data_IF_836413499426
#
_entry.id   IF_836413499426
#
_cell.length_a   1.000
_cell.length_b   1.000
_cell.length_c   1.000
_cell.angle_alpha   90.00
_cell.angle_beta   90.00
_cell.angle_gamma   90.00
#
_symmetry.space_group_name_H-M   'P 1'
#
loop_
_entity.id
_entity.type
_entity.pdbx_description
1 polymer ?
#
# COMPACT_ATOMS: atom_id res chain seq x y z
N UNK A 1 -71.61 18.60 17.26
CA UNK A 1 -72.23 17.36 16.89
C UNK A 1 -71.32 16.80 15.92
N UNK A 2 -70.89 15.65 17.00
CA UNK A 2 -70.73 14.46 16.64
C UNK A 2 -70.55 13.83 15.15
N UNK A 3 -69.63 12.77 15.07
CA UNK A 3 -69.26 11.50 15.54
C UNK A 3 -68.25 11.33 14.58
N UNK A 4 -67.13 10.74 15.04
CA UNK A 4 -66.93 9.59 15.61
C UNK A 4 -65.32 9.07 14.97
N UNK A 5 -64.54 8.63 15.19
CA UNK A 5 -63.98 7.81 15.96
C UNK A 5 -63.99 5.90 15.19
N UNK A 6 -62.96 6.04 15.56
CA UNK A 6 -62.35 4.48 15.08
C UNK A 6 -61.99 3.71 14.16
N UNK A 7 -60.53 4.02 13.76
CA UNK A 7 -60.11 2.66 13.01
C UNK A 7 -58.64 2.21 13.02
N UNK A 8 -58.27 1.84 14.16
CA UNK A 8 -57.06 1.41 14.97
C UNK A 8 -56.96 -0.31 14.49
N UNK A 9 -55.71 -0.63 14.51
CA UNK A 9 -55.59 -1.90 14.22
C UNK A 9 -55.71 -2.28 13.12
N UNK A 10 -54.23 -3.36 12.69
CA UNK A 10 -53.95 -4.57 12.04
C UNK A 10 -52.86 -4.40 11.04
N UNK A 11 -52.12 -3.72 10.51
CA UNK A 11 -50.60 -4.58 9.81
C UNK A 11 -49.57 -4.10 10.36
N UNK A 12 -48.82 -5.12 11.41
CA UNK A 12 -47.77 -4.91 11.76
C UNK A 12 -47.09 -4.30 9.80
N UNK A 13 -46.27 -3.67 10.41
CA UNK A 13 -44.89 -3.41 9.59
C UNK A 13 -43.71 -4.42 10.22
N UNK A 14 -43.90 -5.58 9.50
CA UNK A 14 -42.71 -6.51 9.35
C UNK A 14 -41.52 -5.18 8.74
N UNK A 15 -40.73 -4.63 9.54
CA UNK A 15 -39.43 -4.36 8.79
C UNK A 15 -38.23 -5.31 8.14
N UNK A 16 -38.56 -4.82 7.06
CA UNK A 16 -37.73 -5.44 5.97
C UNK A 16 -36.38 -5.30 6.82
N UNK A 17 -35.01 -6.30 7.16
CA UNK A 17 -33.37 -6.00 7.73
C UNK A 17 -33.56 -5.15 6.67
N UNK A 18 -32.54 -4.17 6.86
CA UNK A 18 -31.52 -2.92 6.49
C UNK A 18 -30.48 -3.54 6.28
N UNK A 19 -30.50 -4.18 4.73
CA UNK A 19 -29.36 -4.15 4.31
C UNK A 19 -28.30 -3.10 4.46
N UNK A 20 -27.15 -3.78 5.89
CA UNK A 20 -26.52 -2.70 5.74
C UNK A 20 -25.54 -2.91 4.49
N UNK A 21 -25.08 -2.00 3.72
CA UNK A 21 -23.80 -2.25 2.81
C UNK A 21 -22.78 -2.56 3.88
N UNK A 22 -22.25 -3.69 3.52
CA UNK A 22 -20.89 -3.88 3.49
C UNK A 22 -20.13 -3.26 2.84
N UNK A 23 -19.42 -2.61 3.29
CA UNK A 23 -18.29 -1.74 2.56
C UNK A 23 -17.06 -3.06 2.75
N UNK A 24 -16.81 -3.34 1.16
CA UNK A 24 -16.07 -4.07 1.06
C UNK A 24 -14.86 -3.71 1.25
N UNK A 25 -13.83 -4.18 1.87
CA UNK A 25 -12.83 -3.65 1.89
C UNK A 25 -11.76 -3.57 0.80
N UNK A 26 -10.97 -2.43 0.23
CA UNK A 26 -10.31 -2.52 -0.70
C UNK A 26 -9.54 -3.42 -1.16
N UNK A 27 -8.74 -3.88 0.14
CA UNK A 27 -7.85 -5.04 0.12
C UNK A 27 -8.05 -5.88 1.04
N UNK A 28 -8.58 -7.18 0.68
CA UNK A 28 -8.77 -8.05 1.85
C UNK A 28 -7.93 -9.54 1.92
N UNK A 29 -7.28 -9.67 2.50
CA UNK A 29 -6.14 -10.88 3.04
C UNK A 29 -7.29 -12.16 3.91
N UNK A 30 -7.35 -13.24 3.57
CA UNK A 30 -8.23 -14.39 4.47
C UNK A 30 -6.41 -15.22 4.59
N UNK A 31 -6.90 -15.99 5.58
CA UNK A 31 -6.05 -17.26 5.71
C UNK A 31 -4.97 -17.15 4.55
N UNK A 32 -3.95 -16.29 4.68
CA UNK A 32 -2.82 -16.38 3.79
C UNK A 32 -1.63 -17.05 4.46
N UNK A 33 -0.97 -18.02 4.07
CA UNK A 33 -0.11 -18.87 4.29
C UNK A 33 1.19 -18.95 3.32
N UNK A 34 2.20 -18.93 3.90
CA UNK A 34 3.31 -18.43 2.96
C UNK A 34 4.69 -19.72 3.97
N UNK A 35 5.43 -20.69 2.47
CA UNK A 35 6.22 -21.37 3.54
C UNK A 35 7.53 -21.54 1.91
N UNK A 36 8.60 -21.25 2.32
CA UNK A 36 10.04 -21.63 1.44
C UNK A 36 10.40 -22.86 1.60
N UNK A 37 11.13 -23.18 0.55
CA UNK A 37 12.00 -24.09 0.82
C UNK A 37 11.42 -25.75 1.30
N UNK A 38 11.91 -27.05 0.91
CA UNK A 38 11.56 -28.25 0.43
C UNK A 38 11.68 -29.34 1.62
N UNK A 39 10.62 -30.19 2.10
CA UNK A 39 10.98 -31.23 3.38
C UNK A 39 11.56 -30.42 4.59
N UNK A 40 13.02 -31.07 5.05
CA UNK A 40 13.04 -30.98 6.24
C UNK A 40 13.74 -29.26 6.15
N UNK A 41 14.06 -28.56 5.08
CA UNK A 41 14.28 -26.86 4.79
C UNK A 41 13.15 -26.41 4.91
N UNK A 42 12.07 -26.57 4.68
CA UNK A 42 11.04 -25.83 5.07
C UNK A 42 10.23 -25.35 6.18
N UNK A 43 10.36 -23.48 5.67
CA UNK A 43 10.44 -22.41 7.08
C UNK A 43 9.11 -22.09 6.48
N UNK A 44 7.87 -22.23 7.26
CA UNK A 44 6.76 -20.80 7.65
C UNK A 44 7.21 -19.88 7.70
N UNK A 45 6.86 -19.00 7.01
CA UNK A 45 6.89 -17.37 7.31
C UNK A 45 5.43 -16.99 7.37
N UNK A 46 4.32 -17.15 6.42
CA UNK A 46 3.36 -16.65 7.30
C UNK A 46 2.39 -17.68 7.52
N UNK A 47 1.52 -17.25 8.86
CA UNK A 47 1.12 -18.91 9.52
C UNK A 47 -0.73 -18.22 9.54
N UNK A 48 -1.50 -17.82 8.65
CA UNK A 48 -2.47 -17.38 8.34
C UNK A 48 -2.70 -16.08 8.82
N UNK A 49 -2.69 -15.26 7.80
CA UNK A 49 -2.90 -13.31 8.07
C UNK A 49 -4.38 -13.32 7.60
N UNK A 50 -5.22 -12.88 8.35
CA UNK A 50 -6.18 -11.85 8.13
C UNK A 50 -6.09 -10.14 7.99
N UNK A 51 -6.75 -10.01 7.29
CA UNK A 51 -6.40 -8.37 7.24
C UNK A 51 -7.04 -7.66 6.13
N UNK A 52 -7.56 -6.27 6.71
CA UNK A 52 -8.68 -5.82 5.88
C UNK A 52 -7.97 -4.30 5.81
N UNK A 53 -8.19 -3.55 4.47
CA UNK A 53 -7.44 -2.36 4.13
C UNK A 53 -8.59 -1.46 3.80
N UNK A 54 -8.58 -0.25 3.89
CA UNK A 54 -9.54 0.81 2.96
C UNK A 54 -9.13 1.39 1.97
N UNK A 55 -9.79 1.69 1.11
CA UNK A 55 -9.33 2.75 0.10
C UNK A 55 -8.69 3.69 0.06
N UNK A 56 -7.54 4.43 0.06
CA UNK A 56 -6.92 5.74 0.29
C UNK A 56 -6.27 5.98 1.60
N UNK A 57 -6.06 4.29 2.54
CA UNK A 57 -5.45 4.38 4.04
C UNK A 57 -4.10 4.25 3.23
N UNK A 58 -3.66 5.15 4.46
CA UNK A 58 -1.95 5.18 4.88
C UNK A 58 -1.70 3.64 5.88
N UNK A 59 -1.39 2.72 5.82
CA UNK A 59 -1.24 1.31 6.24
C UNK A 59 -0.05 1.58 6.57
N UNK A 60 0.32 0.92 7.89
CA UNK A 60 1.96 1.18 8.61
C UNK A 60 2.09 -0.79 8.81
N UNK A 61 2.82 -1.52 8.02
CA UNK A 61 3.09 -2.90 8.84
C UNK A 61 4.47 -3.04 9.51
N UNK A 62 4.51 -3.20 10.67
CA UNK A 62 5.38 -3.42 11.22
C UNK A 62 5.69 -4.98 11.96
N UNK A 63 6.64 -4.81 12.51
CA UNK A 63 7.32 -6.40 13.00
C UNK A 63 8.78 -6.23 13.15
N UNK A 64 9.66 -6.93 13.63
CA UNK A 64 10.84 -7.36 13.44
C UNK A 64 11.58 -7.82 12.60
N UNK A 65 12.23 -7.77 11.52
CA UNK A 65 13.25 -8.96 10.54
C UNK A 65 12.78 -10.28 10.99
N UNK A 66 12.41 -10.94 9.59
CA UNK A 66 12.25 -11.99 9.59
C UNK A 66 10.67 -12.30 9.88
N UNK A 67 9.89 -11.52 10.42
CA UNK A 67 8.20 -11.91 10.25
C UNK A 67 7.08 -11.79 9.73
N UNK A 68 7.66 -11.90 8.55
CA UNK A 68 7.38 -12.00 7.39
C UNK A 68 6.42 -10.68 6.59
N UNK A 69 6.52 -9.60 7.01
CA UNK A 69 6.39 -8.31 6.35
C UNK A 69 6.42 -8.01 4.80
N UNK A 70 7.40 -8.10 4.31
CA UNK A 70 7.57 -8.09 2.86
C UNK A 70 7.14 -9.08 2.05
N UNK A 71 7.48 -10.68 2.72
CA UNK A 71 6.81 -11.70 2.27
C UNK A 71 5.27 -11.40 1.79
N UNK A 72 4.26 -10.54 3.06
CA UNK A 72 3.01 -10.60 2.90
C UNK A 72 3.06 -9.52 1.48
N UNK A 73 3.95 -8.33 1.49
CA UNK A 73 3.66 -7.43 0.48
C UNK A 73 3.69 -7.81 -0.82
N UNK A 74 4.83 -8.72 -0.96
CA UNK A 74 5.22 -9.29 -1.86
C UNK A 74 3.46 -10.20 -2.86
N UNK A 75 3.30 -10.74 -2.05
CA UNK A 75 2.00 -11.71 -2.10
C UNK A 75 0.94 -10.91 -2.65
N UNK A 76 0.72 -9.56 -1.66
CA UNK A 76 -0.32 -8.45 -2.28
C UNK A 76 0.13 -7.72 -3.73
N UNK A 77 1.18 -7.46 -3.66
CA UNK A 77 2.03 -7.09 -4.99
C UNK A 77 2.19 -8.05 -6.47
N UNK A 78 1.39 -9.48 -6.16
CA UNK A 78 0.84 -10.28 -6.94
C UNK A 78 2.67 -10.89 -7.68
N UNK A 79 3.69 -10.53 -6.52
CA UNK A 79 4.87 -10.91 -6.81
C UNK A 79 5.48 -12.45 -6.49
N UNK A 80 4.53 -12.45 -5.24
CA UNK A 80 4.63 -14.16 -4.91
C UNK A 80 3.32 -14.37 -4.53
N UNK A 81 3.27 -15.42 -4.36
CA UNK A 81 2.14 -16.38 -4.37
C UNK A 81 1.44 -17.03 -3.06
N UNK A 82 0.20 -17.14 -2.26
CA UNK A 82 0.32 -17.68 -0.93
C UNK A 82 0.29 -19.05 -1.61
N UNK A 83 0.23 -19.78 -0.61
CA UNK A 83 0.85 -21.33 -0.71
C UNK A 83 -0.98 -21.91 -0.16
N UNK A 84 -1.57 -20.85 0.75
CA UNK A 84 -3.55 -21.33 0.74
C UNK A 84 -3.93 -19.82 1.50
N UNK A 85 -5.17 -19.81 1.66
CA UNK A 85 -5.78 -18.53 1.29
C UNK A 85 -5.73 -17.33 0.24
N UNK A 86 -5.93 -16.54 0.26
CA UNK A 86 -6.46 -15.63 -0.64
C UNK A 86 -5.96 -14.20 -0.51
N UNK A 87 -5.77 -13.56 -0.77
CA UNK A 87 -5.57 -11.77 -1.47
C UNK A 87 -6.29 -11.04 -2.48
N UNK A 88 -7.48 -10.50 -1.82
CA UNK A 88 -8.68 -10.03 -2.84
C UNK A 88 -8.03 -8.50 -3.01
N UNK A 89 -8.45 -7.60 -3.98
CA UNK A 89 -8.11 -6.34 -4.27
C UNK A 89 -9.15 -5.67 -5.15
N UNK A 90 -9.75 -4.51 -4.86
CA UNK A 90 -10.97 -4.11 -5.15
C UNK A 90 -12.10 -5.13 -5.77
N UNK A 91 -12.32 -6.72 -4.90
CA UNK A 91 -12.98 -7.51 -5.77
C UNK A 91 -12.68 -8.81 -6.21
N UNK A 92 -11.22 -8.51 -6.77
CA UNK A 92 -10.38 -9.45 -7.58
C UNK A 92 -9.49 -10.03 -7.32
N UNK A 93 -9.91 -11.62 -6.63
CA UNK A 93 -8.89 -12.07 -6.16
C UNK A 93 -7.21 -12.41 -6.98
N UNK A 94 -6.23 -11.85 -6.75
CA UNK A 94 -4.72 -12.05 -7.12
C UNK A 94 -4.70 -13.36 -7.60
N UNK A 95 -4.62 -14.19 -6.54
CA UNK A 95 -4.50 -15.54 -7.04
C UNK A 95 -5.08 -16.17 -8.29
N UNK A 96 -6.10 -15.93 -8.29
CA UNK A 96 -7.30 -16.86 -9.42
C UNK A 96 -6.73 -16.31 -10.70
N UNK A 97 -5.86 -15.04 -10.92
CA UNK A 97 -5.26 -14.36 -12.35
C UNK A 97 -4.11 -14.90 -12.59
N UNK A 98 -4.79 -15.20 -14.66
CA UNK A 98 -3.44 -15.94 -15.06
C UNK A 98 -2.29 -14.75 -15.25
N UNK A 99 -1.42 -14.99 -15.63
CA UNK A 99 0.05 -14.74 -15.87
C UNK A 99 -0.56 -12.76 -16.79
N UNK A 100 -0.82 -13.29 -17.80
CA UNK A 100 -1.91 -11.98 -18.60
C UNK A 100 -2.57 -11.16 -17.54
N UNK A 101 -3.60 -11.54 -16.71
CA UNK A 101 -4.16 -10.40 -16.19
C UNK A 101 -3.32 -10.34 -14.64
N UNK A 102 -2.68 -10.84 -14.20
CA UNK A 102 -1.81 -10.60 -13.00
C UNK A 102 -0.69 -9.15 -13.85
N UNK A 103 -0.33 -9.39 -15.16
CA UNK A 103 0.77 -8.37 -15.59
C UNK A 103 0.23 -7.52 -15.84
N UNK A 104 -1.45 -6.85 -16.19
CA UNK A 104 -2.30 -6.19 -16.14
C UNK A 104 -2.48 -5.66 -15.01
N UNK A 105 -3.12 -6.14 -13.58
CA UNK A 105 -3.16 -5.79 -12.28
C UNK A 105 -1.70 -5.03 -12.27
N UNK A 106 -0.82 -5.56 -12.37
CA UNK A 106 0.27 -4.87 -11.53
C UNK A 106 0.98 -3.40 -12.34
N UNK A 107 0.45 -3.52 -14.30
CA UNK A 107 0.59 -2.18 -14.60
C UNK A 107 -0.08 -1.28 -14.26
N UNK A 108 -1.47 -1.53 -13.82
CA UNK A 108 -2.70 -0.51 -13.65
C UNK A 108 -2.71 -0.26 -12.43
N UNK A 109 -2.70 -0.97 -11.48
CA UNK A 109 -3.18 -1.09 -10.39
C UNK A 109 -1.86 -0.92 -8.70
N UNK A 110 -0.80 -1.22 -9.66
CA UNK A 110 0.47 -1.48 -8.51
C UNK A 110 1.33 -0.51 -8.49
N UNK A 111 1.95 0.73 -8.03
CA UNK A 111 3.36 0.74 -7.45
C UNK A 111 4.23 0.15 -6.47
N UNK A 112 5.45 -0.08 -7.13
CA UNK A 112 6.04 -0.80 -6.03
C UNK A 112 7.74 0.38 -5.58
N UNK A 113 7.48 0.45 -4.31
CA UNK A 113 8.84 1.35 -3.90
C UNK A 113 9.63 0.18 -3.15
N UNK A 114 11.22 0.03 -3.36
CA UNK A 114 11.77 -1.15 -2.84
C UNK A 114 13.05 -0.42 -2.18
N UNK A 115 13.71 -0.92 -0.94
CA UNK A 115 14.77 -0.03 -0.11
C UNK A 115 16.12 0.18 -0.67
N UNK A 116 15.87 -0.78 -1.65
CA UNK A 116 17.47 -0.71 -2.64
C UNK A 116 16.97 0.26 -4.05
N UNK A 117 15.90 1.00 -4.13
CA UNK A 117 15.61 2.04 -4.92
C UNK A 117 16.10 1.39 -6.47
N UNK A 118 16.41 0.49 -6.76
CA UNK A 118 16.57 -0.59 -8.31
C UNK A 118 16.12 0.30 -9.20
N UNK A 119 16.99 1.86 -9.22
CA UNK A 119 16.76 2.79 -10.88
C UNK A 119 17.43 1.83 -11.48
N UNK A 120 17.16 2.51 -13.23
CA UNK A 120 17.95 1.67 -14.01
C UNK A 120 18.71 2.62 -14.55
N UNK A 121 20.41 1.92 -13.84
CA UNK A 121 21.72 2.88 -14.21
C UNK A 121 22.18 3.53 -15.30
N UNK A 122 21.77 3.46 -16.68
CA UNK A 122 21.97 4.20 -18.00
C UNK A 122 20.62 4.95 -18.02
N UNK A 123 19.85 5.32 -17.26
CA UNK A 123 18.27 6.05 -17.97
C UNK A 123 18.50 7.28 -16.70
N UNK A 124 18.65 8.68 -17.18
CA UNK A 124 18.14 9.98 -16.34
C UNK A 124 17.46 9.72 -15.23
N UNK A 125 17.48 10.61 -14.55
CA UNK A 125 15.94 10.74 -13.11
C UNK A 125 14.46 10.66 -14.16
N UNK A 126 14.49 11.16 -15.25
CA UNK A 126 13.50 11.56 -16.20
C UNK A 126 12.92 10.25 -16.90
N UNK A 127 13.82 9.33 -17.40
CA UNK A 127 13.38 8.54 -18.05
C UNK A 127 13.33 7.43 -17.20
N UNK A 128 13.98 7.34 -15.94
CA UNK A 128 13.72 6.16 -14.88
C UNK A 128 11.62 6.41 -14.60
N UNK A 129 11.45 7.70 -14.81
CA UNK A 129 10.11 7.98 -14.46
C UNK A 129 9.45 7.56 -15.13
N UNK A 130 9.92 7.98 -16.63
CA UNK A 130 8.85 7.82 -17.87
C UNK A 130 8.94 5.98 -17.99
N UNK A 131 9.77 5.29 -17.42
CA UNK A 131 9.60 3.75 -17.71
C UNK A 131 8.60 3.26 -17.14
N UNK A 132 8.21 4.32 -15.82
CA UNK A 132 6.32 4.04 -15.20
C UNK A 132 5.43 3.96 -15.92
N UNK A 133 5.44 5.33 -17.10
CA UNK A 133 4.45 6.06 -17.82
C UNK A 133 4.16 5.31 -18.53
N UNK A 134 5.30 4.60 -19.59
CA UNK A 134 5.20 4.14 -20.80
C UNK A 134 3.91 2.59 -20.27
N UNK A 135 3.92 2.44 -19.08
CA UNK A 135 2.83 0.98 -18.49
C UNK A 135 1.83 1.41 -17.97
N UNK A 136 1.20 2.38 -18.08
CA UNK A 136 -0.13 2.85 -17.83
C UNK A 136 -0.87 4.03 -18.90
N UNK A 137 -1.91 3.71 -18.57
CA UNK A 137 -3.06 4.03 -20.06
C UNK A 137 -3.31 5.66 -19.27
N UNK A 138 -3.38 6.16 -18.29
CA UNK A 138 -3.21 7.29 -17.43
C UNK A 138 -2.29 7.71 -16.58
N UNK A 139 -0.96 7.74 -17.15
CA UNK A 139 0.02 8.19 -16.35
C UNK A 139 -0.44 9.83 -15.83
N UNK A 140 0.57 9.87 -14.88
CA UNK A 140 0.36 11.33 -14.14
C UNK A 140 1.10 12.46 -15.99
N UNK A 141 1.15 13.46 -14.93
CA UNK A 141 2.39 14.75 -15.89
C UNK A 141 4.01 14.41 -15.45
N UNK A 142 4.49 14.03 -16.13
CA UNK A 142 5.96 13.48 -15.51
C UNK A 142 6.62 15.07 -14.99
N UNK A 143 6.76 16.13 -15.89
CA UNK A 143 7.27 17.27 -15.67
C UNK A 143 6.58 17.61 -13.90
N UNK A 144 5.38 17.66 -14.18
CA UNK A 144 4.24 18.23 -12.39
C UNK A 144 4.92 17.12 -11.69
N UNK A 145 5.21 15.63 -11.91
CA UNK A 145 5.62 14.84 -11.04
C UNK A 145 7.07 15.61 -10.45
N UNK A 146 7.71 15.30 -11.32
CA UNK A 146 9.47 15.88 -11.03
C UNK A 146 9.13 16.85 -10.47
N UNK A 147 8.46 18.13 -10.49
CA UNK A 147 8.29 19.25 -9.60
C UNK A 147 7.82 18.65 -7.90
N UNK A 148 7.01 18.33 -7.80
CA UNK A 148 6.27 17.63 -6.90
C UNK A 148 7.24 16.90 -5.96
N UNK A 149 8.20 15.85 -6.33
CA UNK A 149 9.31 15.19 -6.11
C UNK A 149 10.60 16.10 -6.00
N UNK A 150 10.59 17.33 -5.80
CA UNK A 150 12.06 18.08 -6.18
C UNK A 150 13.08 17.77 -7.15
N UNK A 151 12.65 17.00 -8.43
CA UNK A 151 13.73 16.40 -8.77
C UNK A 151 13.88 17.24 -10.66
N UNK A 152 13.30 18.45 -10.70
CA UNK A 152 13.14 18.82 -11.74
C UNK A 152 14.47 19.32 -12.26
N UNK A 153 14.98 19.97 -11.22
CA UNK A 153 16.63 20.48 -11.81
C UNK A 153 17.51 19.30 -11.94
N UNK A 154 17.50 18.13 -11.58
CA UNK A 154 17.94 16.88 -11.37
C UNK A 154 17.37 16.05 -12.73
N UNK A 155 16.72 16.49 -13.33
CA UNK A 155 16.00 15.31 -14.57
C UNK A 155 16.81 14.26 -15.00
N UNK A 156 18.14 15.42 -15.61
CA UNK A 156 18.94 15.14 -16.65
C UNK A 156 20.11 14.30 -16.01
N UNK A 157 19.78 14.20 -14.83
CA UNK A 157 20.90 13.28 -14.35
C UNK A 157 20.99 11.62 -13.95
N UNK A 158 22.39 11.42 -14.30
CA UNK A 158 22.26 9.41 -13.67
C UNK A 158 22.13 9.16 -12.65
N UNK A 159 21.26 7.69 -12.12
CA UNK A 159 21.40 7.66 -10.82
C UNK A 159 22.80 7.55 -9.78
N UNK A 160 23.76 7.52 -10.76
CA UNK A 160 25.27 7.34 -9.73
C UNK A 160 26.01 9.40 -9.26
N UNK A 161 25.04 9.98 -9.97
CA UNK A 161 25.24 11.64 -9.67
C UNK A 161 24.02 12.01 -8.63
N UNK A 162 23.40 11.04 -8.24
CA UNK A 162 22.33 11.46 -7.10
C UNK A 162 22.68 10.81 -5.82
N UNK A 163 21.81 12.03 -4.70
CA UNK A 163 22.19 11.70 -3.64
C UNK A 163 21.44 10.39 -3.22
N UNK A 164 21.17 9.59 -2.30
CA UNK A 164 20.32 8.38 -1.92
C UNK A 164 19.07 8.64 -1.60
N UNK A 165 18.62 9.64 -1.15
CA UNK A 165 17.20 11.06 -1.07
C UNK A 165 17.09 10.77 -2.20
N UNK A 166 17.35 11.58 -3.24
CA UNK A 166 17.36 11.51 -4.88
C UNK A 166 16.97 10.77 -5.21
N UNK A 167 17.61 9.37 -5.33
CA UNK A 167 17.42 8.09 -5.81
C UNK A 167 16.41 7.48 -5.51
N UNK A 168 15.94 7.82 -4.10
CA UNK A 168 14.47 7.06 -3.87
C UNK A 168 13.64 7.60 -3.89
N UNK A 169 13.32 9.11 -4.34
CA UNK A 169 12.27 10.61 -4.91
C UNK A 169 11.95 9.67 -6.35
N UNK A 170 13.21 9.37 -7.00
CA UNK A 170 13.26 8.57 -8.14
C UNK A 170 12.52 7.42 -8.61
N UNK A 171 12.55 6.53 -7.37
CA UNK A 171 12.40 5.23 -7.11
C UNK A 171 10.56 5.79 -7.02
N UNK A 172 10.16 5.77 -6.34
CA UNK A 172 8.56 6.68 -5.49
C UNK A 172 8.20 7.58 -7.05
N UNK A 173 8.88 7.96 -7.75
CA UNK A 173 8.29 9.12 -8.95
C UNK A 173 7.84 7.98 -10.06
N UNK A 174 8.83 6.95 -10.11
CA UNK A 174 8.99 5.92 -10.95
C UNK A 174 7.21 4.84 -10.83
N UNK A 175 7.16 4.63 -9.46
CA UNK A 175 6.08 3.99 -8.66
C UNK A 175 4.44 4.77 -9.07
N UNK A 176 4.99 5.74 -9.21
CA UNK A 176 3.57 6.94 -8.45
C UNK A 176 3.27 7.30 -9.95
N UNK A 177 4.19 7.47 -10.94
CA UNK A 177 3.99 8.44 -12.25
C UNK A 177 2.69 7.77 -13.06
N UNK A 178 2.16 6.09 -12.81
CA UNK A 178 1.44 5.17 -13.30
C UNK A 178 0.40 5.37 -12.92
N UNK A 179 0.12 6.33 -11.62
CA UNK A 179 -1.56 6.94 -11.23
C UNK A 179 -1.69 5.70 -10.61
N UNK A 180 -1.18 5.08 -9.81
CA UNK A 180 -1.71 3.29 -9.17
C UNK A 180 -2.41 3.60 -7.81
N UNK A 181 -3.39 2.71 -7.83
CA UNK A 181 -4.37 2.74 -6.67
C UNK A 181 -3.78 1.88 -5.25
N UNK A 182 -2.69 1.61 -5.62
CA UNK A 182 -2.11 0.66 -4.11
C UNK A 182 -0.43 1.24 -4.91
N UNK A 183 0.65 1.89 -3.87
CA UNK A 183 1.66 2.37 -3.73
C UNK A 183 1.91 1.16 -2.35
N UNK A 184 2.77 -0.03 -2.38
CA UNK A 184 3.40 -0.99 -1.48
C UNK A 184 5.10 0.08 -1.80
N UNK A 185 5.67 -0.33 -0.09
CA UNK A 185 6.60 0.40 0.14
C UNK A 185 7.29 0.03 1.12
N UNK A 186 8.44 -1.03 0.17
CA UNK A 186 8.94 -1.87 1.39
C UNK A 186 10.53 -0.93 2.32
N UNK A 187 10.62 -0.76 3.41
CA UNK A 187 11.73 -0.21 4.16
C UNK A 187 11.93 1.20 3.33
N UNK A 188 11.17 1.91 2.68
CA UNK A 188 11.51 3.27 2.02
C UNK A 188 12.89 4.52 2.74
N UNK A 189 12.95 4.24 3.76
CA UNK A 189 14.05 5.45 4.41
C UNK A 189 14.77 4.12 5.35
N UNK A 190 14.90 2.69 5.05
CA UNK A 190 16.10 1.73 5.38
C UNK A 190 17.43 2.32 5.18
N UNK A 191 17.64 2.76 4.47
CA UNK A 191 19.02 3.05 3.92
C UNK A 191 19.60 4.90 3.93
N UNK A 192 18.86 5.34 4.44
CA UNK A 192 18.76 6.95 4.52
C UNK A 192 18.93 7.81 5.76
N UNK A 193 18.98 8.96 5.83
CA UNK A 193 19.50 9.33 7.41
C UNK A 193 18.62 9.68 7.72
N UNK A 194 18.67 10.27 9.27
CA UNK A 194 17.25 10.90 9.84
C UNK A 194 16.13 12.25 8.64
N UNK A 195 17.08 12.90 8.55
CA UNK A 195 16.60 14.30 7.88
C UNK A 195 15.76 13.64 6.45
N UNK A 196 16.84 12.69 5.50
CA UNK A 196 16.35 12.55 4.49
C UNK A 196 15.19 11.33 4.29
N UNK A 197 15.49 10.96 5.60
CA UNK A 197 13.86 10.15 6.01
C UNK A 197 12.16 10.78 6.36
N UNK A 198 12.41 11.91 7.12
CA UNK A 198 11.72 12.94 7.24
C UNK A 198 11.17 13.53 5.85
N UNK A 199 11.91 13.82 4.80
CA UNK A 199 11.58 14.32 3.44
C UNK A 199 10.47 13.50 2.85
N UNK A 200 11.17 11.83 2.69
CA UNK A 200 10.55 10.93 2.38
C UNK A 200 9.09 10.82 2.55
N UNK A 201 9.01 10.31 4.12
CA UNK A 201 7.90 10.11 4.78
C UNK A 201 7.05 11.48 4.41
N UNK A 202 7.06 12.32 4.46
CA UNK A 202 6.41 13.42 4.36
C UNK A 202 5.90 13.50 3.05
N UNK A 203 6.73 13.00 2.02
CA UNK A 203 6.46 12.81 0.52
C UNK A 203 5.69 11.86 -0.37
N UNK A 204 5.53 10.58 0.67
CA UNK A 204 4.28 9.81 0.51
C UNK A 204 3.10 10.61 1.45
N UNK A 205 3.22 10.71 2.12
CA UNK A 205 1.85 11.28 3.40
C UNK A 205 1.04 12.59 2.28
N UNK A 206 1.94 13.09 1.59
CA UNK A 206 1.82 14.07 0.49
C UNK A 206 1.16 13.37 -0.60
N UNK A 207 1.55 12.36 -1.33
CA UNK A 207 1.33 11.50 -2.40
C UNK A 207 -0.21 11.00 -2.03
N UNK A 208 -0.22 10.54 -0.92
CA UNK A 208 -1.22 9.39 -0.29
C UNK A 208 -2.77 10.56 -0.21
N UNK A 209 -2.26 12.22 0.41
CA UNK A 209 -3.29 12.99 0.29
C UNK A 209 -3.64 13.12 -0.93
N UNK A 210 -2.63 13.62 -1.90
CA UNK A 210 -3.02 14.64 -3.04
C UNK A 210 -4.06 13.72 -4.38
N UNK A 211 -3.21 12.40 -4.06
CA UNK A 211 -3.47 11.09 -5.27
C UNK A 211 -4.58 10.36 -4.85
N UNK A 212 -4.97 10.23 -3.65
CA UNK A 212 -5.75 8.93 -2.95
C UNK A 212 -5.41 7.91 -2.73
N UNK A 213 -4.36 7.68 -3.13
CA UNK A 213 -3.81 6.32 -3.52
C UNK A 213 -3.74 5.55 -1.61
N UNK A 214 -3.83 4.66 -1.81
CA UNK A 214 -3.75 3.22 -0.72
C UNK A 214 -2.15 2.99 -0.70
N UNK A 215 -1.67 3.31 0.83
CA UNK A 215 -0.52 3.15 0.71
C UNK A 215 0.05 2.44 1.85
N UNK A 216 0.28 1.23 1.40
CA UNK A 216 0.70 -0.15 2.09
C UNK A 216 2.60 0.14 2.47
N UNK A 217 2.97 0.54 3.83
CA UNK A 217 4.06 0.72 3.84
C UNK A 217 4.54 -0.19 5.13
N UNK A 218 5.87 -1.57 4.84
CA UNK A 218 6.84 -2.14 5.62
C UNK A 218 7.61 -1.16 6.12
N UNK A 219 7.70 -1.35 7.68
CA UNK A 219 9.33 -0.94 8.32
C UNK A 219 9.36 -1.72 9.48
N UNK A 220 10.35 -1.36 9.60
CA UNK A 220 11.02 -1.44 11.58
C UNK A 220 10.59 -0.64 12.62
N UNK A 221 10.49 1.08 12.21
CA UNK A 221 10.63 1.69 12.77
C UNK A 221 8.97 1.82 13.53
N UNK A 222 9.00 1.75 15.03
CA UNK A 222 7.65 2.19 15.52
C UNK A 222 7.61 3.78 15.74
N UNK A 223 8.23 4.65 15.83
CA UNK A 223 7.62 5.63 15.88
C UNK A 223 7.28 6.11 14.72
N UNK A 224 6.89 5.36 13.45
CA UNK A 224 6.47 5.46 12.08
C UNK A 224 4.42 5.10 12.38
N UNK A 225 4.14 4.70 13.41
CA UNK A 225 2.83 3.88 13.67
C UNK A 225 1.94 4.95 13.91
N UNK A 226 2.44 6.24 14.24
CA UNK A 226 1.58 7.57 14.64
C UNK A 226 1.11 8.40 13.40
N UNK A 227 2.11 8.06 11.98
CA UNK A 227 1.58 8.94 11.01
C UNK A 227 0.68 8.08 9.88
N UNK A 228 0.39 6.92 10.49
CA UNK A 228 -0.92 5.83 9.66
C UNK A 228 -2.18 6.09 10.24
N UNK A 229 -3.03 5.80 8.95
CA UNK A 229 -4.26 5.51 9.48
C UNK A 229 -4.35 4.41 9.98
N UNK A 230 -3.83 3.18 9.82
CA UNK A 230 -3.73 1.99 9.93
C UNK A 230 -2.82 1.11 10.59
N UNK A 231 -2.63 0.70 11.62
CA UNK A 231 -1.46 0.22 11.87
C UNK A 231 -2.17 -1.95 11.95
N UNK A 232 -0.89 -2.27 11.49
CA UNK A 232 -0.79 -3.57 12.03
C UNK A 232 0.76 -3.99 12.66
N UNK A 233 0.78 -4.63 13.25
CA UNK A 233 2.10 -5.41 14.02
C UNK A 233 2.34 -7.13 13.39
N UNK A 234 3.50 -7.49 12.90
CA UNK A 234 3.54 -8.63 12.03
C UNK A 234 4.75 -9.50 13.32
N UNK A 235 4.32 -10.27 13.49
CA UNK A 235 5.32 -11.17 14.23
C UNK A 235 5.28 -12.76 14.46
N UNK A 236 6.05 -13.56 13.79
CA UNK A 236 6.31 -15.17 14.11
C UNK A 236 5.41 -15.60 12.92
N UNK A 237 5.09 -14.82 11.59
CA UNK A 237 4.20 -14.79 10.98
C UNK A 237 2.75 -14.54 10.94
N UNK A 238 2.54 -13.96 12.14
CA UNK A 238 1.22 -13.44 12.31
C UNK A 238 0.87 -12.24 12.91
N UNK A 239 -0.76 -11.84 12.77
CA UNK A 239 -0.80 -10.37 12.82
C UNK A 239 -1.28 -10.49 14.45
N UNK A 240 -0.21 -9.52 15.35
CA UNK A 240 -0.43 -9.58 16.69
C UNK A 240 -1.14 -8.24 16.96
N UNK A 241 -1.09 -7.25 16.27
CA UNK A 241 -2.09 -5.95 16.41
C UNK A 241 -2.71 -5.73 15.03
N UNK A 242 -3.56 -5.01 15.52
CA UNK A 242 -4.30 -4.71 14.37
C UNK A 242 -5.50 -3.20 14.60
N UNK A 243 -5.16 -2.08 14.27
CA UNK A 243 -6.12 -1.09 14.98
C UNK A 243 -5.65 0.01 13.92
N UNK A 244 -6.79 1.12 13.77
CA UNK A 244 -6.56 2.30 13.36
C UNK A 244 -6.63 3.55 13.92
N UNK A 245 -5.47 4.34 13.76
CA UNK A 245 -5.23 5.46 14.69
C UNK A 245 -6.60 6.48 14.41
N UNK A 246 -7.61 7.18 15.29
CA UNK A 246 -7.95 8.01 15.58
C UNK A 246 -8.01 9.24 14.48
N UNK A 247 -6.75 9.96 14.64
CA UNK A 247 -6.07 10.98 14.10
C UNK A 247 -4.26 10.77 13.61
N UNK A 248 -3.69 10.80 12.61
CA UNK A 248 -2.74 10.97 12.28
C UNK A 248 -1.52 12.19 12.78
N UNK A 249 -0.57 11.96 13.19
CA UNK A 249 0.21 12.67 13.89
C UNK A 249 1.12 13.09 12.50
N UNK A 250 1.03 14.42 11.98
CA UNK A 250 1.90 14.59 10.64
C UNK A 250 3.64 14.61 11.04
N UNK A 251 3.90 13.94 9.98
CA UNK A 251 5.64 13.46 9.84
C UNK A 251 6.65 14.61 10.14
N UNK A 252 6.24 16.21 10.30
CA UNK A 252 6.44 16.96 10.86
C UNK A 252 6.90 17.45 12.36
N UNK A 253 5.57 16.44 13.27
CA UNK A 253 5.83 15.97 14.50
C UNK A 253 6.42 15.40 15.08
N UNK A 254 6.85 13.94 13.99
CA UNK A 254 7.59 12.98 14.64
C UNK A 254 8.76 12.86 14.74
N UNK A 255 9.04 12.12 15.95
CA UNK A 255 10.43 11.97 16.05
C UNK A 255 10.97 10.39 16.58
N UNK A 256 12.07 10.02 16.42
CA UNK A 256 12.63 8.96 16.46
C UNK A 256 14.25 8.65 16.43
#
# INVERSE_FOLDING_TARGET
MMLGLIWNDLHGHEQAPVKGDVSMSFVEIRNVKKHYGEGEAKATVLTGIDLDIERGEFCVLLGPSGSGKSTLLNIIGGIDDADDGYVMIDGEKTGDMNEKKLTQYRRNHLGYVFQLYNLIPNLTVRENVEVGAFLSQKPLDVDELLKTLGLYEHRDKLPNQLSGGQQQRTAIGRAVIKNPDILLCDEPTGALDYKTSKEILSLLERINHDYGNTIIMVTHNDALKKMADHVVRLRDGLVHHNYTNEKRTPVSELEW
#
